data_IF_224405071775
#
_entry.id   IF_224405071775
#
_cell.length_a   1.000
_cell.length_b   1.000
_cell.length_c   1.000
_cell.angle_alpha   90.00
_cell.angle_beta   90.00
_cell.angle_gamma   90.00
#
_symmetry.space_group_name_H-M   'P 1'
#
loop_
_entity.id
_entity.type
_entity.pdbx_description
1 polymer ?
#
# COMPACT_ATOMS: atom_id res chain seq x y z
N UNK A 1 13.23 10.17 27.86
CA UNK A 1 11.73 9.68 28.57
C UNK A 1 11.65 8.23 28.45
N UNK A 2 11.45 7.52 29.25
CA UNK A 2 11.25 5.78 28.88
C UNK A 2 10.19 6.04 28.20
N UNK A 3 10.26 5.29 26.88
CA UNK A 3 9.53 4.59 25.86
C UNK A 3 7.90 4.37 26.43
N UNK A 4 7.53 3.68 27.42
CA UNK A 4 6.23 3.35 28.08
C UNK A 4 5.45 4.66 28.36
N UNK A 5 5.94 6.29 28.84
CA UNK A 5 5.69 7.31 29.20
C UNK A 5 4.84 7.66 28.16
N UNK A 6 5.72 7.06 26.88
CA UNK A 6 5.41 8.01 25.92
C UNK A 6 3.80 7.26 25.40
N UNK A 7 4.02 6.07 25.05
CA UNK A 7 2.93 5.15 24.44
C UNK A 7 1.34 5.44 25.53
N UNK A 8 1.87 5.35 26.78
CA UNK A 8 0.62 5.70 27.66
C UNK A 8 -0.60 7.18 27.07
N UNK A 9 0.14 8.45 26.88
CA UNK A 9 0.25 9.85 26.39
C UNK A 9 -1.02 9.31 25.02
N UNK A 10 -0.17 8.24 23.93
CA UNK A 10 -0.84 8.14 22.99
C UNK A 10 -1.87 7.50 22.91
N UNK A 11 -2.28 6.14 23.78
CA UNK A 11 -3.26 5.52 24.52
C UNK A 11 -4.33 6.44 25.15
N UNK A 12 -3.93 8.11 25.93
CA UNK A 12 -5.28 8.35 26.83
C UNK A 12 -6.56 8.57 25.94
N UNK A 13 -7.33 8.68 26.47
CA UNK A 13 -8.82 9.29 25.99
C UNK A 13 -8.96 10.60 26.09
N UNK A 14 -8.02 11.46 26.50
CA UNK A 14 -7.88 12.82 26.17
C UNK A 14 -7.77 13.08 24.92
N UNK A 15 -7.97 14.13 23.24
CA UNK A 15 -7.80 14.28 22.60
C UNK A 15 -6.30 15.29 22.66
N UNK A 16 -6.65 16.13 23.57
CA UNK A 16 -5.55 17.35 23.63
C UNK A 16 -4.01 16.33 23.81
N UNK A 17 -4.13 15.58 25.24
CA UNK A 17 -3.00 15.03 25.34
C UNK A 17 -2.22 14.13 24.30
N UNK A 18 -3.51 13.15 23.72
CA UNK A 18 -2.76 12.30 22.81
C UNK A 18 -2.06 13.46 21.47
N UNK A 19 -3.18 14.50 21.13
CA UNK A 19 -2.46 15.49 20.27
C UNK A 19 -0.99 15.72 20.02
N UNK A 20 -0.56 16.15 21.56
CA UNK A 20 0.56 16.63 21.91
C UNK A 20 1.76 15.87 22.18
N UNK A 21 1.12 14.59 22.32
CA UNK A 21 2.34 13.55 22.51
C UNK A 21 2.00 13.09 20.66
N UNK A 22 1.75 12.91 20.28
CA UNK A 22 1.80 12.80 18.42
C UNK A 22 2.58 13.85 17.78
N UNK A 23 2.86 15.08 18.31
CA UNK A 23 3.70 16.38 17.90
C UNK A 23 5.12 15.71 18.91
N UNK A 24 5.01 15.10 20.05
CA UNK A 24 6.30 14.92 20.74
C UNK A 24 6.97 13.82 19.77
N UNK A 25 6.31 12.80 18.89
CA UNK A 25 6.85 11.82 18.72
C UNK A 25 7.40 12.57 17.03
N UNK A 26 6.95 13.24 16.47
CA UNK A 26 7.11 13.44 15.13
C UNK A 26 8.97 14.04 15.38
N UNK A 27 8.88 15.12 16.52
CA UNK A 27 10.19 15.19 16.68
C UNK A 27 11.21 14.20 17.57
N UNK A 28 10.72 13.19 18.15
CA UNK A 28 11.59 12.32 18.86
C UNK A 28 11.85 11.34 17.15
N UNK A 29 11.19 11.02 16.62
CA UNK A 29 11.42 10.31 15.53
C UNK A 29 12.58 10.75 14.37
N UNK A 30 12.35 11.92 14.00
CA UNK A 30 13.14 12.98 13.54
C UNK A 30 14.60 13.13 14.08
N UNK A 31 15.08 12.88 15.13
CA UNK A 31 16.50 12.73 15.73
C UNK A 31 16.86 11.40 15.92
N UNK A 32 16.33 10.34 15.56
CA UNK A 32 16.22 9.07 15.81
C UNK A 32 17.00 8.22 14.44
N UNK A 33 18.09 7.71 14.83
CA UNK A 33 18.88 7.12 13.91
C UNK A 33 18.46 5.38 13.99
N UNK A 34 17.80 5.01 14.91
CA UNK A 34 18.13 3.73 15.28
C UNK A 34 17.05 3.59 16.56
N UNK A 35 16.04 2.38 16.33
CA UNK A 35 15.36 1.74 17.46
C UNK A 35 15.00 0.40 17.61
N UNK A 36 14.71 -0.42 18.50
CA UNK A 36 14.84 -1.65 18.25
C UNK A 36 13.15 -1.99 17.88
N UNK A 37 13.27 -3.07 16.96
CA UNK A 37 11.67 -2.96 16.51
C UNK A 37 10.75 -3.42 17.89
N UNK A 38 10.92 -3.72 19.13
CA UNK A 38 10.10 -3.99 20.17
C UNK A 38 10.40 -3.06 20.32
N UNK A 39 10.51 -1.26 20.50
CA UNK A 39 10.22 0.08 20.84
C UNK A 39 9.20 0.62 19.90
N UNK A 40 9.93 0.60 18.76
CA UNK A 40 8.83 0.28 17.57
C UNK A 40 7.48 0.26 17.37
N UNK A 41 7.61 -1.37 17.73
CA UNK A 41 6.22 -1.90 18.52
C UNK A 41 5.00 -1.70 19.34
N UNK A 42 6.06 -0.76 20.31
CA UNK A 42 5.22 0.00 21.36
C UNK A 42 4.66 1.21 21.35
N UNK A 43 5.56 2.03 20.15
CA UNK A 43 5.23 3.07 19.87
C UNK A 43 3.70 2.77 19.10
N UNK A 44 3.68 1.75 18.13
CA UNK A 44 2.60 1.44 17.21
C UNK A 44 1.54 0.68 17.78
N UNK A 45 1.76 0.19 18.75
CA UNK A 45 0.90 -0.02 19.87
C UNK A 45 -0.30 1.23 20.85
N UNK A 46 0.72 2.21 20.99
CA UNK A 46 0.14 3.86 21.22
C UNK A 46 -0.70 3.97 19.88
N UNK A 47 -0.11 4.35 19.17
CA UNK A 47 -0.79 5.06 18.09
C UNK A 47 -2.11 4.37 17.27
N UNK A 48 -2.00 2.88 17.53
CA UNK A 48 -3.14 1.91 17.32
C UNK A 48 -3.95 2.71 18.18
N UNK A 49 -3.54 2.91 19.58
CA UNK A 49 -5.13 3.01 20.33
C UNK A 49 -5.71 4.79 20.20
N UNK A 50 -4.79 5.74 19.91
CA UNK A 50 -5.32 6.85 19.43
C UNK A 50 -6.16 6.98 18.11
N UNK A 51 -5.57 6.05 17.31
CA UNK A 51 -6.87 6.13 16.01
C UNK A 51 -8.56 4.98 16.78
N UNK A 52 -8.09 4.04 17.53
CA UNK A 52 -8.92 3.62 18.49
C UNK A 52 -10.12 4.37 18.87
N UNK A 53 -9.33 5.40 19.76
CA UNK A 53 -10.40 6.47 20.41
C UNK A 53 -10.81 7.28 19.63
N UNK A 54 -10.34 7.61 18.02
CA UNK A 54 -10.70 8.79 17.33
C UNK A 54 -12.11 8.43 16.93
N UNK A 55 -13.02 9.32 17.58
CA UNK A 55 -14.61 8.85 16.69
C UNK A 55 -15.10 9.60 15.81
N UNK A 56 -14.51 10.80 15.69
CA UNK A 56 -15.59 12.08 15.06
C UNK A 56 -14.37 11.68 13.02
N UNK A 57 -15.40 11.65 12.13
CA UNK A 57 -15.07 11.16 10.91
C UNK A 57 -13.38 11.96 10.39
N UNK A 58 -14.23 13.24 10.44
CA UNK A 58 -13.22 14.67 9.58
C UNK A 58 -11.76 14.29 10.87
N UNK A 59 -11.77 13.89 12.41
CA UNK A 59 -10.67 13.59 12.70
C UNK A 59 -10.01 12.89 12.89
N UNK A 60 -10.75 11.30 11.99
CA UNK A 60 -9.87 9.81 11.62
C UNK A 60 -9.57 10.51 10.63
N UNK A 61 -10.15 11.11 9.13
CA UNK A 61 -9.11 11.34 8.03
C UNK A 61 -7.65 12.29 8.28
N UNK A 62 -7.87 12.70 9.16
CA UNK A 62 -6.93 14.30 9.49
C UNK A 62 -5.77 13.21 10.60
N UNK A 63 -6.19 12.41 11.54
CA UNK A 63 -5.25 11.13 12.51
C UNK A 63 -4.74 10.55 11.47
N UNK A 64 -5.22 9.78 10.71
CA UNK A 64 -4.92 8.87 9.66
C UNK A 64 -3.43 9.34 8.44
N UNK A 65 -3.81 10.33 7.65
CA UNK A 65 -2.88 11.45 7.33
C UNK A 65 -1.66 11.67 7.97
N UNK A 66 -1.89 12.09 9.44
CA UNK A 66 -0.73 12.63 10.54
C UNK A 66 0.11 11.35 10.41
N UNK A 67 -0.74 10.21 10.81
CA UNK A 67 -0.03 8.81 11.41
C UNK A 67 1.02 8.26 10.19
N UNK A 68 0.54 8.77 8.76
CA UNK A 68 1.08 7.93 7.33
C UNK A 68 2.19 9.01 7.10
N UNK A 69 2.29 10.45 7.54
CA UNK A 69 3.37 11.33 7.53
C UNK A 69 4.99 11.21 8.59
N UNK A 70 4.27 10.62 9.12
CA UNK A 70 5.20 9.92 10.07
C UNK A 70 6.49 8.78 9.16
N UNK A 71 6.08 8.29 8.22
CA UNK A 71 6.94 7.73 7.83
C UNK A 71 7.29 8.68 6.26
N UNK A 72 6.68 9.69 5.85
CA UNK A 72 7.49 10.05 4.77
C UNK A 72 7.94 11.92 5.08
N UNK A 73 7.29 12.08 6.48
CA UNK A 73 8.64 13.16 7.14
C UNK A 73 8.87 13.08 8.15
N UNK A 74 8.90 12.23 9.17
CA UNK A 74 9.81 11.74 10.38
C UNK A 74 10.51 10.81 10.23
N UNK A 75 10.92 9.94 9.91
CA UNK A 75 11.79 8.55 10.01
C UNK A 75 12.72 8.67 8.50
N UNK A 76 13.76 8.11 9.13
CA UNK A 76 14.72 8.10 8.03
C UNK A 76 14.86 6.63 7.37
N UNK A 77 15.31 5.94 6.26
CA UNK A 77 15.74 4.88 5.63
C UNK A 77 16.13 3.67 6.34
N UNK A 78 16.71 3.85 7.72
CA UNK A 78 17.03 2.82 8.36
C UNK A 78 15.67 2.37 9.55
N UNK A 79 15.14 3.34 9.53
CA UNK A 79 14.29 3.25 10.59
C UNK A 79 12.66 2.70 9.68
N UNK A 80 12.88 3.25 8.49
CA UNK A 80 11.47 2.70 7.57
C UNK A 80 11.01 1.13 7.71
N UNK A 81 11.98 -0.05 7.48
CA UNK A 81 11.66 -1.06 7.19
C UNK A 81 11.01 -1.89 8.47
N UNK A 82 11.19 -1.50 9.87
CA UNK A 82 11.21 -1.74 11.00
C UNK A 82 9.96 -0.86 11.65
N UNK A 83 9.66 -0.13 10.85
CA UNK A 83 8.62 0.96 11.50
C UNK A 83 7.34 0.25 10.62
N UNK A 84 7.61 -0.47 9.66
CA UNK A 84 5.96 -0.78 8.87
C UNK A 84 6.33 -2.07 9.28
N UNK A 85 7.40 -2.50 9.47
CA UNK A 85 6.88 -3.98 10.11
C UNK A 85 6.18 -3.95 11.38
N UNK A 86 6.75 -3.07 12.52
CA UNK A 86 6.06 -3.02 13.71
C UNK A 86 4.72 -2.76 13.58
N UNK A 87 3.93 -1.72 12.31
CA UNK A 87 2.94 -1.36 11.82
C UNK A 87 2.10 -2.85 11.91
N UNK A 88 2.57 -3.63 10.78
CA UNK A 88 2.25 -4.93 10.33
C UNK A 88 1.51 -5.27 11.30
N UNK A 89 2.54 -6.03 12.40
CA UNK A 89 2.43 -7.04 13.30
C UNK A 89 1.50 -6.36 14.48
N UNK A 90 1.53 -5.14 15.07
CA UNK A 90 0.28 -4.66 15.56
C UNK A 90 -1.20 -4.77 14.90
N UNK A 91 -1.19 -4.63 13.57
CA UNK A 91 -2.63 -4.55 13.22
C UNK A 91 -2.83 -5.77 12.70
N UNK A 92 -2.07 -7.16 12.49
CA UNK A 92 -2.60 -7.91 12.63
C UNK A 92 -2.74 -8.81 14.00
N UNK A 93 -2.37 -8.51 15.00
CA UNK A 93 -2.38 -9.23 16.30
C UNK A 93 -4.19 -8.48 16.26
N UNK A 94 -3.99 -6.90 16.66
CA UNK A 94 -5.54 -6.32 17.02
C UNK A 94 -6.35 -6.45 15.89
N UNK A 95 -6.37 -6.70 15.06
CA UNK A 95 -7.33 -7.07 13.65
C UNK A 95 -8.09 -7.48 14.37
N UNK A 96 -8.03 -8.98 15.04
CA UNK A 96 -8.99 -10.08 15.19
C UNK A 96 -9.88 -9.53 16.31
N UNK A 97 -9.20 -8.74 16.86
CA UNK A 97 -10.25 -7.81 18.66
C UNK A 97 -10.84 -6.59 17.75
N UNK A 98 -10.54 -5.88 16.33
CA UNK A 98 -11.69 -5.15 16.05
C UNK A 98 -12.87 -5.50 15.80
N UNK A 99 -13.68 -4.61 15.97
CA UNK A 99 -15.12 -4.61 16.08
C UNK A 99 -15.75 -3.81 14.48
N UNK A 100 -16.82 -3.93 14.23
CA UNK A 100 -17.22 -3.77 13.07
C UNK A 100 -17.57 -2.33 12.93
N UNK A 101 -17.93 -1.54 13.99
CA UNK A 101 -18.15 0.05 14.33
C UNK A 101 -16.77 0.68 13.72
N UNK A 102 -15.44 0.01 13.91
CA UNK A 102 -13.90 0.47 13.94
C UNK A 102 -13.40 0.15 12.80
N UNK A 103 -13.88 -0.97 11.65
CA UNK A 103 -13.17 -1.22 10.68
C UNK A 103 -13.12 0.16 9.58
N UNK A 104 -14.10 1.01 9.18
CA UNK A 104 -14.02 1.53 8.09
C UNK A 104 -12.82 2.58 8.38
N UNK A 105 -12.17 3.04 10.01
CA UNK A 105 -10.99 4.17 10.02
C UNK A 105 -9.52 3.56 10.12
N UNK A 106 -9.88 2.21 10.06
CA UNK A 106 -8.71 1.27 10.36
C UNK A 106 -8.39 1.04 8.75
N UNK A 107 -9.18 0.85 7.42
CA UNK A 107 -8.85 0.73 6.43
C UNK A 107 -8.48 1.78 5.91
N UNK A 108 -8.81 3.16 6.09
CA UNK A 108 -8.16 4.18 5.99
C UNK A 108 -7.42 4.93 6.24
N UNK A 109 -6.54 4.12 7.38
CA UNK A 109 -5.82 4.36 7.94
C UNK A 109 -4.57 3.29 7.61
N UNK A 110 -4.68 1.97 6.79
CA UNK A 110 -4.17 1.11 6.20
C UNK A 110 -3.70 1.98 4.54
N UNK A 111 -4.54 2.54 3.80
CA UNK A 111 -4.63 3.13 2.54
C UNK A 111 -3.34 4.51 2.92
N UNK A 112 -3.83 4.62 4.09
CA UNK A 112 -2.92 5.85 4.18
C UNK A 112 -1.32 6.20 4.51
N UNK A 113 -1.44 4.21 5.39
CA UNK A 113 0.17 4.06 5.87
C UNK A 113 0.73 4.02 4.57
N UNK A 114 -0.05 3.15 3.45
CA UNK A 114 0.77 2.64 2.12
C UNK A 114 0.66 3.90 1.02
N UNK A 115 0.00 4.64 1.01
CA UNK A 115 0.37 6.09 0.56
C UNK A 115 1.90 6.84 0.39
N UNK A 116 1.70 6.83 2.05
CA UNK A 116 3.31 7.47 2.49
C UNK A 116 4.07 6.83 2.56
N UNK A 117 4.01 5.17 2.75
CA UNK A 117 5.36 4.34 2.23
C UNK A 117 5.91 4.45 0.54
N UNK A 118 4.75 4.34 0.24
CA UNK A 118 5.35 4.75 -1.66
C UNK A 118 5.72 6.27 -1.67
N UNK A 119 4.91 7.02 -1.27
CA UNK A 119 5.85 8.50 -1.14
C UNK A 119 6.94 8.42 -0.52
N UNK A 120 7.12 7.71 0.74
CA UNK A 120 9.06 7.64 0.52
C UNK A 120 9.48 6.83 0.18
N UNK A 121 9.48 5.73 -0.79
CA UNK A 121 10.28 5.28 -1.65
C UNK A 121 10.50 6.21 -2.51
N UNK A 122 9.34 6.48 -3.50
CA UNK A 122 9.65 7.93 -4.10
C UNK A 122 10.83 9.07 -4.20
N UNK A 123 10.65 8.92 -2.39
CA UNK A 123 11.48 10.47 -2.26
C UNK A 123 12.39 9.62 -2.10
N UNK A 124 13.15 8.39 -1.90
CA UNK A 124 14.66 7.40 -2.37
C UNK A 124 14.70 7.28 -3.53
N UNK A 125 13.67 7.79 -4.55
CA UNK A 125 14.61 7.37 -6.17
C UNK A 125 13.99 5.51 -6.11
N UNK A 126 13.30 5.03 -5.62
CA UNK A 126 13.33 4.05 -5.65
C UNK A 126 13.72 3.05 -5.29
N UNK A 127 15.09 3.20 -4.46
CA UNK A 127 16.35 2.68 -4.26
C UNK A 127 16.08 1.02 -3.92
N UNK A 128 16.90 0.23 -4.68
CA UNK A 128 16.98 -0.99 -4.85
C UNK A 128 17.04 -1.93 -3.67
N UNK A 129 17.68 -1.68 -2.60
CA UNK A 129 18.20 -2.27 -1.61
C UNK A 129 16.99 -2.42 -0.56
N UNK A 130 16.19 -0.68 -0.53
CA UNK A 130 15.06 -0.01 -0.01
C UNK A 130 14.11 -1.02 -0.12
N UNK A 131 13.38 -0.88 -1.54
CA UNK A 131 12.50 -1.48 -2.13
C UNK A 131 12.56 -2.73 -1.41
N UNK A 132 13.39 -3.55 -2.21
CA UNK A 132 13.17 -5.24 -1.50
C UNK A 132 12.87 -5.29 -0.76
N UNK A 133 13.78 -4.60 0.48
CA UNK A 133 13.99 -4.77 2.09
C UNK A 133 12.70 -4.28 2.38
N UNK A 134 11.62 -3.55 2.02
CA UNK A 134 9.95 -3.21 1.89
C UNK A 134 9.05 -4.05 1.54
N UNK A 135 9.46 -4.95 0.25
CA UNK A 135 8.47 -5.92 -0.20
C UNK A 135 8.63 -7.26 0.74
N UNK A 136 10.18 -7.28 1.15
CA UNK A 136 10.11 -8.58 2.32
C UNK A 136 9.62 -8.05 3.27
N UNK A 137 8.98 -6.70 3.98
CA UNK A 137 8.28 -6.64 5.03
C UNK A 137 6.98 -7.25 5.04
N UNK A 138 6.40 -7.23 3.49
CA UNK A 138 5.02 -6.93 3.06
C UNK A 138 4.82 -8.70 2.58
N UNK A 139 6.11 -9.81 2.40
CA UNK A 139 5.58 -10.92 2.30
C UNK A 139 5.81 -11.84 3.64
N UNK A 140 6.83 -10.90 4.72
CA UNK A 140 6.65 -11.61 6.24
C UNK A 140 5.15 -11.35 6.97
N UNK A 141 4.56 -9.96 6.85
CA UNK A 141 3.48 -9.40 7.09
C UNK A 141 2.16 -9.99 6.02
N UNK A 142 1.44 -8.86 6.24
CA UNK A 142 0.41 -8.90 5.54
C UNK A 142 -0.33 -9.45 4.59
N UNK A 143 0.88 -9.49 3.15
CA UNK A 143 1.10 -10.57 2.21
C UNK A 143 1.76 -11.92 2.34
N UNK A 144 1.64 -12.40 3.75
CA UNK A 144 2.47 -13.72 3.75
C UNK A 144 1.88 -15.22 3.29
N UNK A 145 0.47 -14.72 3.41
CA UNK A 145 -0.63 -16.16 3.26
C UNK A 145 -0.60 -17.01 4.69
N UNK A 146 -0.08 -16.31 5.24
CA UNK A 146 -0.18 -17.33 6.80
C UNK A 146 -1.63 -16.99 7.35
N UNK A 147 -2.54 -18.22 8.11
CA UNK A 147 -3.61 -18.44 8.48
C UNK A 147 -3.75 -17.39 9.91
N UNK A 148 -2.60 -17.29 10.67
CA UNK A 148 -2.43 -15.90 11.56
C UNK A 148 -2.91 -14.84 11.40
N UNK A 149 -2.82 -14.04 9.39
CA UNK A 149 -3.37 -12.95 9.24
C UNK A 149 -4.39 -12.88 8.78
N UNK A 150 -5.50 -12.51 9.30
CA UNK A 150 -6.82 -11.68 9.01
C UNK A 150 -7.46 -11.60 7.37
N UNK A 151 -7.69 -12.59 6.68
CA UNK A 151 -8.38 -12.46 5.13
C UNK A 151 -8.40 -11.11 4.71
N UNK A 152 -9.33 -10.35 5.36
CA UNK A 152 -9.49 -8.84 4.93
C UNK A 152 -8.52 -8.21 4.91
N UNK A 153 -7.35 -7.81 5.52
CA UNK A 153 -5.95 -7.55 5.54
C UNK A 153 -5.45 -7.42 3.99
N UNK A 154 -5.21 -9.00 3.52
CA UNK A 154 -4.29 -8.87 2.00
C UNK A 154 -5.67 -8.76 0.85
N UNK A 155 -6.70 -8.74 1.38
CA UNK A 155 -8.28 -8.49 0.47
C UNK A 155 -8.05 -6.89 -0.07
N UNK A 156 -8.25 -6.43 1.46
CA UNK A 156 -8.18 -4.47 1.24
C UNK A 156 -6.37 -4.34 0.86
N UNK A 157 -5.97 -4.69 1.12
CA UNK A 157 -4.16 -4.37 0.62
C UNK A 157 -4.47 -4.61 -1.40
N UNK A 158 -5.08 -5.60 -2.23
CA UNK A 158 -5.53 -5.83 -3.42
C UNK A 158 -6.59 -4.43 -3.77
N UNK A 159 -7.56 -4.27 -3.16
CA UNK A 159 -8.41 -3.22 -3.10
C UNK A 159 -7.78 -1.88 -3.60
N UNK A 160 -6.53 -1.58 -2.87
CA UNK A 160 -6.08 -0.09 -2.96
C UNK A 160 -4.47 -0.37 -3.23
N UNK A 161 -3.99 -1.06 -3.61
CA UNK A 161 -2.70 -0.96 -3.91
C UNK A 161 -2.30 0.19 -5.45
N UNK A 162 -2.43 -0.42 -6.24
CA UNK A 162 -2.76 0.08 -7.85
C UNK A 162 -3.23 1.56 -7.60
N UNK A 163 -4.32 2.02 -7.07
CA UNK A 163 -4.99 3.38 -6.70
C UNK A 163 -3.81 4.19 -6.35
N UNK A 164 -3.53 4.03 -4.97
CA UNK A 164 -2.14 4.08 -3.97
C UNK A 164 -1.20 4.36 -5.05
N UNK A 165 -0.44 3.54 -5.42
CA UNK A 165 0.38 3.61 -6.45
C UNK A 165 0.33 4.77 -7.68
N UNK A 166 -1.00 4.47 -8.06
CA UNK A 166 -1.33 5.39 -9.17
C UNK A 166 -1.03 7.19 -8.52
N UNK A 167 -2.08 7.23 -7.61
CA UNK A 167 -1.95 8.46 -6.89
C UNK A 167 -0.39 8.93 -6.38
N UNK A 168 0.48 8.48 -6.10
CA UNK A 168 2.23 8.88 -5.79
C UNK A 168 2.39 8.90 -6.82
N UNK A 169 2.34 8.18 -8.17
CA UNK A 169 3.50 8.43 -9.43
C UNK A 169 2.77 9.46 -9.69
N UNK A 170 1.19 9.85 -10.12
CA UNK A 170 1.14 11.18 -10.97
C UNK A 170 0.48 12.55 -10.41
N UNK A 171 0.51 12.30 -9.07
CA UNK A 171 0.67 13.37 -7.99
C UNK A 171 1.17 14.68 -8.59
N UNK A 172 2.19 14.45 -9.54
CA UNK A 172 2.86 16.09 -9.86
C UNK A 172 1.43 16.70 -11.57
N UNK A 173 0.95 15.83 -12.10
CA UNK A 173 0.05 15.96 -13.16
C UNK A 173 -1.05 15.61 -12.82
N UNK A 174 -1.75 15.65 -11.76
CA UNK A 174 -3.23 15.19 -11.18
C UNK A 174 -4.03 16.30 -11.54
N UNK A 175 -3.75 17.81 -11.90
CA UNK A 175 -4.15 18.56 -12.38
C UNK A 175 -4.68 18.56 -13.86
N UNK A 176 -3.62 18.08 -14.23
CA UNK A 176 -3.92 18.07 -16.02
C UNK A 176 -4.28 16.71 -16.02
N UNK A 177 -4.41 15.72 -15.31
CA UNK A 177 -5.44 14.26 -15.09
C UNK A 177 -6.83 15.29 -15.38
N UNK A 178 -6.89 15.41 -14.30
CA UNK A 178 -8.62 16.26 -13.57
C UNK A 178 -8.96 16.91 -14.67
N UNK A 179 -8.60 18.01 -15.55
CA UNK A 179 -8.87 18.55 -16.81
C UNK A 179 -9.18 17.59 -17.61
N UNK A 180 -8.32 16.57 -17.86
CA UNK A 180 -8.44 15.65 -19.00
C UNK A 180 -9.54 14.90 -18.72
N UNK A 181 -10.41 14.58 -18.26
CA UNK A 181 -11.43 13.63 -17.67
C UNK A 181 -12.55 14.19 -17.88
N UNK A 182 -12.70 15.68 -18.59
CA UNK A 182 -14.10 16.12 -18.43
C UNK A 182 -14.21 15.44 -20.18
N UNK A 183 -15.49 15.69 -20.84
CA UNK A 183 -16.25 14.39 -21.71
C UNK A 183 -15.54 14.53 -23.45
N UNK A 184 -14.78 15.88 -23.29
CA UNK A 184 -14.45 16.60 -24.97
C UNK A 184 -12.92 16.33 -25.29
N UNK A 185 -12.05 15.48 -24.27
CA UNK A 185 -10.69 15.16 -25.02
C UNK A 185 -10.54 14.60 -25.65
N UNK A 186 -9.65 15.03 -26.77
CA UNK A 186 -9.13 14.45 -28.04
C UNK A 186 -8.55 13.48 -28.04
N UNK A 187 -8.47 12.22 -29.15
CA UNK A 187 -7.55 10.89 -28.87
C UNK A 187 -5.97 11.65 -29.31
N UNK A 188 -5.75 12.13 -29.99
CA UNK A 188 -3.86 13.08 -29.26
C UNK A 188 -4.25 13.34 -28.18
N UNK A 189 -4.90 14.19 -27.84
CA UNK A 189 -4.79 14.35 -25.92
C UNK A 189 -4.48 13.57 -25.23
N UNK A 190 -5.25 12.46 -25.40
CA UNK A 190 -4.94 10.95 -25.00
C UNK A 190 -3.84 10.37 -25.01
N UNK A 191 -3.33 10.09 -26.66
CA UNK A 191 -2.21 9.63 -26.43
C UNK A 191 -0.91 10.26 -25.60
N UNK A 192 -1.22 11.67 -25.48
CA UNK A 192 0.07 12.42 -25.39
C UNK A 192 -0.30 12.09 -23.59
N UNK A 193 -1.36 12.11 -23.22
CA UNK A 193 -1.18 11.89 -21.75
C UNK A 193 -1.01 10.22 -21.40
N UNK A 194 -1.23 9.19 -22.03
CA UNK A 194 -0.64 7.93 -22.16
C UNK A 194 0.72 8.41 -21.95
N UNK A 195 1.51 8.54 -23.06
CA UNK A 195 2.83 8.29 -22.94
C UNK A 195 3.39 9.37 -22.13
N UNK A 196 2.99 10.40 -21.40
CA UNK A 196 3.43 10.96 -19.84
C UNK A 196 3.75 10.32 -18.89
N UNK A 197 2.32 9.24 -18.66
CA UNK A 197 1.81 8.56 -17.84
C UNK A 197 3.27 7.43 -17.96
N UNK A 198 3.46 6.81 -19.31
CA UNK A 198 4.54 6.25 -19.51
C UNK A 198 5.98 6.31 -19.36
N UNK A 199 6.27 7.65 -19.29
CA UNK A 199 7.29 8.27 -18.77
C UNK A 199 7.83 8.70 -17.72
N UNK A 200 6.73 8.60 -16.94
CA UNK A 200 6.92 8.54 -15.22
C UNK A 200 7.34 8.03 -15.00
N UNK A 201 6.44 6.89 -15.39
CA UNK A 201 6.53 5.19 -15.28
C UNK A 201 8.20 4.61 -15.33
N UNK A 202 8.91 5.08 -16.18
CA UNK A 202 9.94 4.70 -16.84
C UNK A 202 10.67 5.32 -15.70
N UNK A 203 11.72 3.88 -14.86
CA UNK A 203 12.59 4.00 -13.74
C UNK A 203 11.57 3.70 -12.52
N UNK A 204 10.41 3.86 -12.61
CA UNK A 204 9.86 2.90 -11.51
C UNK A 204 9.65 1.24 -11.38
N UNK A 205 10.01 0.76 -10.40
CA UNK A 205 10.09 -0.59 -10.41
C UNK A 205 8.87 -1.16 -9.93
N UNK A 206 7.73 -1.04 -10.94
CA UNK A 206 6.54 -1.22 -10.29
C UNK A 206 6.18 -2.63 -10.20
N UNK A 207 6.93 -3.71 -11.58
CA UNK A 207 6.53 -5.19 -11.49
C UNK A 207 7.22 -5.87 -10.46
N UNK A 208 7.88 -5.20 -9.49
CA UNK A 208 9.07 -5.21 -8.43
C UNK A 208 7.83 -5.35 -7.10
N UNK A 209 7.67 -3.71 -7.52
CA UNK A 209 6.05 -3.34 -6.09
C UNK A 209 5.24 -4.49 -6.07
N UNK A 210 4.60 -4.85 -7.14
CA UNK A 210 3.25 -6.38 -7.35
C UNK A 210 3.86 -7.86 -6.94
N UNK A 211 5.05 -7.96 -6.97
CA UNK A 211 6.02 -9.15 -6.94
C UNK A 211 5.13 -9.70 -5.44
N UNK A 212 4.75 -9.56 -4.39
CA UNK A 212 4.60 -9.93 -2.57
C UNK A 212 2.78 -10.53 -3.59
N UNK A 213 2.28 -9.87 -4.64
CA UNK A 213 0.78 -10.47 -4.84
C UNK A 213 0.89 -11.72 -5.91
N UNK A 214 2.00 -11.44 -6.88
CA UNK A 214 2.44 -12.56 -7.67
C UNK A 214 2.50 -13.91 -6.76
N UNK A 215 3.22 -13.16 -5.87
CA UNK A 215 3.83 -15.11 -4.85
C UNK A 215 2.29 -15.43 -4.31
N UNK A 216 1.22 -14.06 -3.61
CA UNK A 216 0.27 -14.44 -2.85
C UNK A 216 -0.58 -15.30 -3.54
N UNK A 217 -0.61 -14.87 -4.76
CA UNK A 217 -1.57 -15.17 -5.86
C UNK A 217 -1.24 -16.84 -6.53
N UNK A 218 0.41 -17.14 -6.50
CA UNK A 218 0.81 -18.99 -6.23
C UNK A 218 0.23 -19.52 -4.92
N UNK A 219 0.62 -18.84 -4.02
CA UNK A 219 1.10 -19.40 -3.03
C UNK A 219 -0.42 -19.63 -1.97
N UNK A 220 -1.43 -18.87 -2.45
CA UNK A 220 -2.40 -18.47 -1.04
C UNK A 220 -3.67 -20.08 -1.42
N UNK A 221 -3.49 -19.78 0.26
CA UNK A 221 -4.48 -21.49 -0.10
C UNK A 221 -5.93 -21.46 -0.52
N UNK A 222 -6.33 -20.03 -0.15
CA UNK A 222 -8.04 -19.64 -0.50
C UNK A 222 -7.55 -19.17 -2.20
N UNK A 223 -8.37 -19.94 -2.72
CA UNK A 223 -8.55 -19.55 -4.43
C UNK A 223 -9.16 -18.39 -4.42
N UNK A 224 -9.94 -17.71 -3.71
CA UNK A 224 -10.81 -16.39 -3.59
C UNK A 224 -9.54 -15.69 -3.48
N UNK A 225 -8.47 -15.76 -2.75
CA UNK A 225 -7.22 -14.44 -2.40
C UNK A 225 -6.82 -14.65 -3.76
N UNK A 226 -6.40 -15.73 -4.41
CA UNK A 226 -5.39 -15.95 -5.62
C UNK A 226 -6.13 -14.81 -6.68
N UNK A 227 -7.57 -15.83 -6.88
CA UNK A 227 -8.08 -14.71 -7.83
C UNK A 227 -8.06 -13.34 -7.77
N UNK A 228 -8.19 -12.80 -6.56
CA UNK A 228 -8.36 -11.33 -6.47
C UNK A 228 -6.70 -10.68 -6.37
N UNK A 229 -5.93 -11.84 -6.21
CA UNK A 229 -4.31 -10.96 -6.28
C UNK A 229 -4.23 -10.75 -7.81
N UNK A 230 -4.76 -11.42 -8.45
CA UNK A 230 -4.82 -11.75 -10.09
C UNK A 230 -5.55 -10.63 -10.80
N UNK A 231 -7.05 -10.32 -10.31
CA UNK A 231 -7.67 -10.08 -11.05
C UNK A 231 -7.55 -8.17 -10.49
N UNK A 232 -7.41 -7.70 -9.16
CA UNK A 232 -7.04 -6.25 -9.07
C UNK A 232 -5.71 -6.04 -9.09
N UNK A 233 -4.80 -6.34 -9.15
CA UNK A 233 -3.37 -6.17 -9.14
C UNK A 233 -2.48 -6.57 -10.30
N UNK A 234 -2.98 -8.06 -10.74
CA UNK A 234 -1.63 -8.29 -11.97
C UNK A 234 -2.17 -7.86 -12.78
N UNK A 235 -3.55 -8.13 -13.15
CA UNK A 235 -4.55 -7.92 -14.09
C UNK A 235 -4.96 -6.68 -14.62
N UNK A 236 -4.66 -5.77 -13.61
CA UNK A 236 -5.43 -4.30 -13.63
C UNK A 236 -4.88 -3.76 -14.91
N UNK A 237 -5.91 -2.99 -15.82
CA UNK A 237 -5.31 -2.40 -17.42
C UNK A 237 -4.58 -1.27 -17.04
N UNK A 238 -4.55 -0.68 -15.46
CA UNK A 238 -3.63 0.82 -15.70
C UNK A 238 -2.10 0.30 -16.09
N UNK A 239 -1.83 -1.02 -15.62
CA UNK A 239 -0.66 -1.81 -15.92
C UNK A 239 0.04 -1.55 -17.73
N UNK A 240 -1.11 -1.74 -18.15
CA UNK A 240 -0.76 -1.60 -19.54
C UNK A 240 -0.82 0.10 -20.36
N UNK A 241 -1.56 0.26 -19.22
CA UNK A 241 -1.75 1.83 -19.39
C UNK A 241 -0.26 2.79 -19.39
N UNK A 242 0.26 2.10 -18.37
CA UNK A 242 1.37 2.34 -17.86
C UNK A 242 2.93 2.20 -18.66
N UNK A 243 2.45 1.02 -19.99
CA UNK A 243 3.18 0.53 -20.58
C UNK A 243 4.68 -0.14 -19.54
N UNK A 244 3.94 -0.94 -18.57
CA UNK A 244 4.33 -2.02 -17.07
C UNK A 244 4.19 -3.21 -18.46
N UNK A 245 3.18 -3.59 -18.92
CA UNK A 245 2.97 -5.14 -19.25
C UNK A 245 2.19 -4.71 -21.00
N UNK A 246 2.78 -5.85 -21.80
CA UNK A 246 2.24 -5.69 -23.01
C UNK A 246 1.30 -5.62 -22.78
N UNK A 247 0.43 -5.43 -24.34
CA UNK A 247 -1.09 -5.13 -24.32
C UNK A 247 -1.15 -5.85 -25.58
N UNK A 248 -1.62 -7.68 -25.08
CA UNK A 248 -2.36 -8.93 -25.54
C UNK A 248 -2.97 -8.62 -26.60
N UNK A 249 -3.93 -7.55 -26.94
CA UNK A 249 -4.74 -7.39 -27.42
C UNK A 249 -4.59 -6.97 -28.99
N UNK A 250 -3.27 -6.67 -29.59
CA UNK A 250 -2.54 -7.13 -30.70
C UNK A 250 -2.46 -8.99 -31.30
N UNK A 251 -2.97 -9.23 -30.36
CA UNK A 251 -2.41 -10.97 -30.70
C UNK A 251 -3.60 -12.12 -31.37
N UNK A 252 -5.02 -11.37 -30.52
CA UNK A 252 -6.08 -12.21 -30.66
C UNK A 252 -6.62 -11.93 -32.32
N UNK A 253 -5.96 -11.24 -33.44
CA UNK A 253 -6.51 -11.41 -34.96
C UNK A 253 -6.06 -12.55 -35.31
N UNK A 254 -5.17 -13.18 -35.35
CA UNK A 254 -4.57 -14.45 -35.72
C UNK A 254 -5.19 -16.07 -35.51
N UNK A 255 -5.99 -15.93 -34.05
CA UNK A 255 -6.28 -17.29 -33.94
C UNK A 255 -8.25 -17.67 -33.70
N UNK A 256 -8.41 -17.40 -34.83
CA UNK A 256 -9.69 -17.61 -35.44
C UNK A 256 -9.66 -18.61 -36.62
N UNK A 257 -8.96 -19.66 -36.48
CA UNK A 257 -8.94 -20.67 -37.07
C UNK A 257 -8.50 -22.05 -36.48
N UNK A 258 -9.13 -22.42 -35.06
CA UNK A 258 -9.28 -23.36 -35.02
C UNK A 258 -10.17 -24.01 -33.73
N UNK A 259 -11.45 -24.05 -33.53
CA UNK A 259 -12.25 -24.42 -32.74
C UNK A 259 -12.34 -26.20 -33.17
N UNK A 260 -11.68 -27.40 -32.33
CA UNK A 260 -11.92 -28.23 -31.71
C UNK A 260 -11.27 -28.92 -30.28
N UNK A 261 -12.26 -28.76 -29.28
CA UNK A 261 -11.88 -29.86 -28.40
C UNK A 261 -10.77 -30.67 -27.17
N UNK A 262 -10.83 -30.00 -26.22
CA UNK A 262 -10.95 -30.67 -25.34
C UNK A 262 -10.64 -29.57 -23.84
N UNK A 263 -11.96 -30.46 -22.69
CA UNK A 263 -11.86 -29.52 -21.29
C UNK A 263 -10.33 -29.95 -20.49
N UNK A 264 -9.45 -29.19 -20.29
CA UNK A 264 -8.54 -29.47 -19.61
C UNK A 264 -7.88 -27.70 -19.37
N UNK A 265 -7.45 -27.93 -17.95
CA UNK A 265 -7.27 -26.67 -17.41
C UNK A 265 -6.33 -25.61 -17.89
N UNK A 266 -6.52 -24.62 -18.29
CA UNK A 266 -5.13 -23.52 -18.63
C UNK A 266 -5.42 -22.77 -16.94
N UNK A 267 -4.20 -23.01 -16.50
CA UNK A 267 -3.27 -22.34 -15.67
C UNK A 267 -2.34 -21.03 -16.39
N UNK A 268 -3.49 -20.37 -16.71
CA UNK A 268 -2.87 -19.11 -16.96
C UNK A 268 -1.73 -18.77 -16.12
N UNK A 269 -0.81 -18.60 -16.01
CA UNK A 269 0.24 -18.29 -15.44
C UNK A 269 0.84 -17.20 -15.92
N UNK A 270 0.89 -16.20 -14.75
CA UNK A 270 1.00 -15.00 -15.04
C UNK A 270 2.85 -14.96 -15.48
N UNK A 271 3.25 -14.89 -16.19
CA UNK A 271 4.72 -14.85 -17.22
C UNK A 271 4.79 -13.76 -17.17
N UNK A 272 5.09 -12.74 -16.33
CA UNK A 272 5.47 -11.40 -16.45
C UNK A 272 7.30 -11.08 -15.62
N UNK A 273 8.17 -12.33 -15.68
CA UNK A 273 9.37 -11.98 -15.03
C UNK A 273 10.45 -12.92 -16.04
#
# INVERSE_FOLDING_TARGET
MSSSTFVKKLASSDKKTRDAALESLQNFLKTKKSLSLLDLKKIWKGLYYSMWYCDRSKAQERLSENLGKLYSECINAELFNEFTLAFWEILVIEWKNLDQWRLDKFYLLIRRILRHNLKFLKSQEWDEELVNAWIGVLEKSVLSGDDSVSMALPYHMCDIFIDELQLVLFEEIQEEIDEFDEENASIEDKTEMLKKKVEIVDGVPVLKLIEPFAKLNKDAKLKTLREKCKEDVLDDERLKDWGVIEDDSDDEEDEEEEKEGNDDESEDEWNGF
#
